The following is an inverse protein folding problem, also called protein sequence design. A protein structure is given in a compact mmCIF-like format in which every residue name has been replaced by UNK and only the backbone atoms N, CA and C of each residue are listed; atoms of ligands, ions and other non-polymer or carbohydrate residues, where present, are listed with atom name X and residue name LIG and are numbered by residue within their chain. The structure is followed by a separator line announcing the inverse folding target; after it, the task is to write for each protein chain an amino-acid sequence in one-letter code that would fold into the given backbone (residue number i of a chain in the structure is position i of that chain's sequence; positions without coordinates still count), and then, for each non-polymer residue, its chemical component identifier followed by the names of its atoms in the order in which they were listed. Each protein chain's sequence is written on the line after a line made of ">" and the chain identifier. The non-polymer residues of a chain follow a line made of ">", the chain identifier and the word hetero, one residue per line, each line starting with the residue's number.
data_IF_777707533700
#
_entry.id   IF_777707533700
#
_cell.length_a   1.000
_cell.length_b   1.000
_cell.length_c   1.000
_cell.angle_alpha   90.00
_cell.angle_beta   90.00
_cell.angle_gamma   90.00
#
_symmetry.space_group_name_H-M   'P 1'
#
loop_
_entity.id
_entity.type
_entity.pdbx_description
1 polymer ?
#
# COMPACT_ATOMS: atom_id res chain seq x y z
N UNK A 1 12.22 -22.46 25.47
CA UNK A 1 11.33 -21.52 24.87
C UNK A 1 12.19 -21.27 23.57
N UNK A 2 11.54 -21.40 22.84
CA UNK A 2 12.18 -20.93 21.13
C UNK A 2 11.58 -20.00 20.36
N UNK A 3 12.82 -19.10 20.22
CA UNK A 3 12.07 -17.55 19.54
C UNK A 3 12.04 -17.95 18.59
N UNK A 4 11.10 -17.78 17.78
CA UNK A 4 10.69 -17.87 16.12
C UNK A 4 10.98 -16.46 15.78
N UNK A 5 12.18 -16.47 14.67
CA UNK A 5 12.75 -15.37 14.18
C UNK A 5 11.19 -15.08 13.20
N UNK A 6 10.99 -14.34 13.29
CA UNK A 6 9.99 -14.28 12.08
C UNK A 6 10.91 -13.09 11.00
N UNK A 7 11.15 -13.87 10.07
CA UNK A 7 12.40 -13.82 8.68
C UNK A 7 11.78 -12.86 7.75
N UNK A 8 12.43 -11.79 7.55
CA UNK A 8 12.27 -10.48 6.86
C UNK A 8 11.65 -10.73 5.45
N UNK A 9 10.70 -12.31 5.46
CA UNK A 9 10.21 -12.77 4.08
C UNK A 9 8.68 -12.11 4.24
N UNK A 10 7.74 -11.76 5.64
CA UNK A 10 6.83 -11.51 5.66
C UNK A 10 6.38 -10.13 5.59
N UNK A 11 7.37 -9.28 4.95
CA UNK A 11 6.81 -8.01 4.45
C UNK A 11 6.07 -8.47 2.95
N UNK A 12 4.74 -8.52 2.84
CA UNK A 12 3.45 -8.36 2.15
C UNK A 12 4.47 -7.18 1.15
N UNK A 13 5.05 -7.17 0.20
CA UNK A 13 5.13 -6.66 -0.87
C UNK A 13 3.86 -6.10 -1.90
N UNK A 14 3.48 -5.03 -1.40
CA UNK A 14 2.03 -4.88 -2.29
C UNK A 14 2.09 -5.57 -3.56
N UNK A 15 0.98 -6.57 -3.82
CA UNK A 15 1.08 -7.11 -5.41
C UNK A 15 0.57 -6.00 -6.25
N UNK A 16 1.21 -5.14 -6.79
CA UNK A 16 1.11 -4.52 -7.63
C UNK A 16 0.78 -5.27 -8.83
N UNK A 17 -1.42 -5.13 -9.34
CA UNK A 17 -1.12 -6.04 -10.89
C UNK A 17 -1.86 -7.46 -10.62
N UNK A 18 -1.96 -8.10 -9.23
CA UNK A 18 -2.60 -9.48 -9.59
C UNK A 18 -4.18 -9.36 -9.33
N UNK A 19 -4.55 -8.20 -8.27
CA UNK A 19 -6.17 -8.52 -8.31
C UNK A 19 -6.85 -8.08 -9.28
N UNK A 20 -6.21 -6.99 -10.16
CA UNK A 20 -6.48 -6.47 -10.97
C UNK A 20 -6.71 -6.86 -12.23
N UNK A 21 -5.87 -7.99 -12.34
CA UNK A 21 -5.80 -8.96 -13.77
C UNK A 21 -6.69 -10.23 -13.21
N UNK A 22 -6.86 -10.71 -11.89
CA UNK A 22 -8.06 -11.31 -11.84
C UNK A 22 -9.72 -10.92 -11.58
N UNK A 23 -9.84 -9.61 -11.60
CA UNK A 23 -11.23 -8.74 -11.83
C UNK A 23 -11.40 -8.69 -13.11
N UNK A 24 -10.01 -7.90 -13.67
CA UNK A 24 -10.08 -8.29 -15.15
C UNK A 24 -10.96 -10.02 -15.98
N UNK A 25 -10.22 -10.73 -15.35
CA UNK A 25 -10.79 -12.32 -15.97
C UNK A 25 -12.37 -12.52 -15.25
N UNK A 26 -12.55 -12.37 -13.84
CA UNK A 26 -13.49 -12.75 -13.80
C UNK A 26 -14.51 -11.62 -14.22
N UNK A 27 -14.33 -10.48 -14.57
CA UNK A 27 -15.85 -9.47 -15.24
C UNK A 27 -15.74 -10.12 -16.77
N UNK A 28 -14.74 -10.75 -17.44
CA UNK A 28 -14.98 -11.55 -18.80
C UNK A 28 -14.99 -12.74 -18.92
N UNK A 29 -15.33 -13.55 -17.97
CA UNK A 29 -16.20 -14.91 -17.16
C UNK A 29 -17.36 -14.68 -17.20
N UNK A 30 -17.62 -13.77 -16.17
CA UNK A 30 -19.11 -13.40 -15.75
C UNK A 30 -20.08 -12.68 -17.27
N UNK A 31 -19.10 -12.05 -18.35
CA UNK A 31 -19.50 -11.30 -19.43
C UNK A 31 -19.68 -12.35 -20.14
N UNK A 32 -19.26 -13.77 -20.27
CA UNK A 32 -18.90 -14.46 -21.28
C UNK A 32 -19.76 -15.41 -20.74
N UNK A 33 -19.79 -15.82 -20.08
CA UNK A 33 -21.22 -16.58 -19.15
C UNK A 33 -22.46 -16.06 -19.56
N UNK A 34 -22.93 -14.65 -19.49
CA UNK A 34 -23.83 -14.20 -20.02
C UNK A 34 -24.63 -14.36 -21.08
N UNK A 35 -23.70 -14.32 -22.54
CA UNK A 35 -23.71 -14.27 -23.77
C UNK A 35 -24.44 -16.24 -23.92
N UNK A 36 -23.68 -17.19 -23.21
CA UNK A 36 -23.88 -18.36 -23.38
C UNK A 36 -25.09 -18.73 -23.05
N UNK A 37 -26.67 -19.11 -23.13
CA UNK A 37 -27.92 -19.57 -23.20
C UNK A 37 -27.40 -21.10 -22.22
N UNK A 38 -26.56 -21.88 -23.22
CA UNK A 38 -26.72 -23.41 -22.51
C UNK A 38 -25.78 -23.82 -20.83
N UNK A 39 -25.64 -22.42 -20.31
CA UNK A 39 -24.93 -22.48 -19.13
C UNK A 39 -25.66 -21.86 -17.91
N UNK A 40 -26.91 -21.41 -18.69
CA UNK A 40 -27.71 -21.09 -17.63
C UNK A 40 -28.78 -22.15 -17.38
N UNK A 41 -29.17 -22.49 -18.94
CA UNK A 41 -29.87 -23.99 -18.94
C UNK A 41 -29.34 -25.15 -17.83
N UNK A 42 -28.01 -25.28 -18.43
CA UNK A 42 -27.87 -26.49 -17.35
C UNK A 42 -27.45 -25.71 -15.61
N UNK A 43 -27.63 -24.82 -15.22
CA UNK A 43 -27.89 -24.17 -14.11
C UNK A 43 -29.10 -24.80 -13.50
N UNK A 44 -29.83 -23.51 -14.14
CA UNK A 44 -31.41 -23.26 -14.16
C UNK A 44 -32.47 -24.29 -14.24
N UNK A 45 -32.38 -25.33 -15.94
CA UNK A 45 -33.00 -25.91 -16.24
C UNK A 45 -33.51 -25.19 -17.61
N UNK A 46 -34.08 -25.75 -18.57
CA UNK A 46 -34.55 -25.39 -19.82
C UNK A 46 -35.62 -24.08 -20.00
N UNK A 47 -36.29 -24.25 -18.32
CA UNK A 47 -37.27 -23.40 -18.51
C UNK A 47 -36.97 -22.31 -17.02
N UNK A 48 -35.85 -21.46 -17.06
CA UNK A 48 -35.82 -21.20 -15.93
C UNK A 48 -36.57 -19.50 -15.69
N UNK A 49 -37.59 -19.44 -14.13
CA UNK A 49 -38.37 -18.23 -13.84
C UNK A 49 -38.01 -16.86 -14.25
N UNK A 50 -39.11 -16.47 -14.92
CA UNK A 50 -38.73 -14.85 -15.65
C UNK A 50 -37.90 -13.72 -14.60
N UNK A 51 -36.71 -14.42 -14.23
CA UNK A 51 -36.13 -13.41 -13.05
C UNK A 51 -34.92 -13.75 -12.35
N UNK A 52 -34.41 -15.41 -12.40
CA UNK A 52 -33.51 -15.80 -12.09
C UNK A 52 -32.18 -16.04 -12.95
N UNK A 53 -31.79 -15.35 -13.69
CA UNK A 53 -30.85 -15.14 -14.72
C UNK A 53 -30.65 -13.70 -13.80
N UNK A 54 -31.47 -12.16 -14.17
CA UNK A 54 -30.78 -10.97 -13.19
C UNK A 54 -30.77 -11.42 -11.73
N UNK A 55 -31.17 -11.99 -11.01
CA UNK A 55 -31.03 -11.72 -9.86
C UNK A 55 -29.54 -12.81 -9.71
N UNK A 56 -29.00 -13.54 -10.24
CA UNK A 56 -27.77 -14.50 -10.74
C UNK A 56 -26.79 -13.29 -10.93
N UNK A 57 -27.12 -12.32 -12.17
CA UNK A 57 -26.18 -11.14 -12.55
C UNK A 57 -26.08 -10.35 -11.30
N UNK A 58 -27.16 -9.31 -10.07
CA UNK A 58 -26.83 -9.11 -9.53
C UNK A 58 -26.17 -9.53 -8.11
N UNK A 59 -26.61 -10.87 -7.87
CA UNK A 59 -25.00 -11.56 -6.81
C UNK A 59 -23.86 -11.26 -7.11
N UNK A 60 -23.59 -12.25 -8.49
CA UNK A 60 -22.48 -12.06 -8.88
C UNK A 60 -21.87 -10.47 -8.74
N UNK A 61 -22.17 -9.55 -9.40
CA UNK A 61 -21.52 -8.40 -9.10
C UNK A 61 -21.47 -7.65 -8.04
N UNK A 62 -22.60 -7.82 -6.78
CA UNK A 62 -22.39 -7.59 -5.14
C UNK A 62 -21.47 -7.91 -4.55
N UNK A 63 -21.26 -9.43 -4.92
CA UNK A 63 -20.13 -10.16 -4.38
C UNK A 63 -18.31 -9.82 -4.88
N UNK A 64 -18.72 -9.29 -6.37
CA UNK A 64 -17.63 -8.71 -6.59
C UNK A 64 -16.87 -7.63 -6.27
N UNK A 65 -17.99 -6.66 -5.96
CA UNK A 65 -18.26 -4.90 -5.38
C UNK A 65 -18.00 -5.31 -3.87
N UNK A 66 -18.19 -6.13 -3.09
CA UNK A 66 -17.76 -6.76 -1.84
C UNK A 66 -16.09 -6.77 -1.84
N UNK A 67 -15.67 -7.81 -2.76
CA UNK A 67 -14.19 -7.90 -2.60
C UNK A 67 -13.30 -7.20 -2.96
N UNK A 68 -14.16 -6.57 -4.32
CA UNK A 68 -13.09 -4.98 -4.59
C UNK A 68 -13.29 -4.40 -3.36
N UNK A 69 -14.06 -4.06 -2.45
CA UNK A 69 -13.75 -3.05 -1.08
C UNK A 69 -12.99 -3.69 -0.53
N UNK A 70 -13.57 -5.11 0.10
CA UNK A 70 -12.72 -5.41 0.84
C UNK A 70 -11.05 -5.32 0.40
N UNK A 71 -10.51 -5.65 -0.70
CA UNK A 71 -9.20 -5.30 -0.92
C UNK A 71 -8.43 -3.97 -1.38
N UNK A 72 -9.19 -3.36 -1.24
CA UNK A 72 -9.58 -1.60 -1.43
C UNK A 72 -8.99 -1.10 0.29
N UNK A 73 -9.76 -1.99 1.20
CA UNK A 73 -9.87 -1.60 2.56
C UNK A 73 -8.38 -1.81 3.30
N UNK A 74 -7.89 -2.85 3.09
CA UNK A 74 -6.93 -3.95 2.79
C UNK A 74 -5.57 -3.00 2.65
N UNK A 75 -5.83 -2.73 1.78
CA UNK A 75 -4.59 -1.62 0.47
C UNK A 75 -4.30 -0.38 1.28
N UNK A 76 -5.62 0.09 1.80
CA UNK A 76 -5.57 1.43 2.60
C UNK A 76 -4.80 1.54 4.13
N UNK A 77 -5.55 0.59 4.72
CA UNK A 77 -4.89 -0.25 5.95
C UNK A 77 -3.30 -0.07 6.26
N UNK A 78 -2.59 -1.15 4.50
CA UNK A 78 -1.18 -1.51 4.60
C UNK A 78 -0.89 -0.48 4.34
N UNK A 79 -1.10 0.40 3.98
CA UNK A 79 -0.54 2.08 2.97
C UNK A 79 -0.21 2.48 4.31
N UNK A 80 -1.73 3.00 5.37
CA UNK A 80 -1.28 3.63 6.43
C UNK A 80 -0.41 3.07 7.66
N UNK A 81 -0.51 1.45 7.51
CA UNK A 81 0.76 1.40 8.87
C UNK A 81 2.11 1.20 7.80
N UNK A 82 2.10 1.84 6.61
CA UNK A 82 3.81 1.64 6.13
C UNK A 82 4.10 3.06 5.87
N UNK A 83 3.65 4.23 6.23
CA UNK A 83 4.00 5.27 6.18
C UNK A 83 4.75 5.82 7.47
N UNK A 84 5.67 6.02 6.91
CA UNK A 84 6.66 6.71 8.22
C UNK A 84 5.79 7.87 8.92
N UNK A 85 6.00 8.00 9.88
CA UNK A 85 5.88 8.94 10.87
C UNK A 85 6.81 10.15 10.60
N UNK A 86 6.23 10.82 10.21
CA UNK A 86 7.26 12.49 10.10
C UNK A 86 6.42 13.38 11.51
N UNK A 87 7.40 13.28 12.29
CA UNK A 87 7.32 14.19 13.63
C UNK A 87 8.11 15.94 13.32
N UNK A 88 7.52 16.59 13.21
CA UNK A 88 7.84 17.94 12.92
C UNK A 88 8.77 18.18 14.07
N UNK A 89 9.82 18.98 13.90
CA UNK A 89 11.00 19.33 15.40
C UNK A 89 10.42 21.06 15.35
N UNK A 90 10.12 21.17 16.62
CA UNK A 90 9.14 22.85 16.97
C UNK A 90 10.44 23.18 17.17
N UNK A 91 11.66 23.48 17.15
CA UNK A 91 13.26 24.36 16.93
C UNK A 91 14.00 23.44 15.99
N UNK A 92 13.74 24.23 14.73
CA UNK A 92 14.92 23.73 13.95
C UNK A 92 16.27 24.03 14.61
N UNK A 93 17.21 22.66 14.62
CA UNK A 93 18.82 22.62 15.03
C UNK A 93 19.43 23.01 13.37
N UNK A 94 20.61 23.49 14.17
CA UNK A 94 21.71 23.48 12.96
C UNK A 94 22.51 22.26 13.17
N UNK A 95 22.55 21.59 11.64
CA UNK A 95 23.46 20.75 11.91
C UNK A 95 24.61 20.94 10.70
N UNK A 96 26.04 19.81 10.70
CA UNK A 96 26.42 19.89 9.79
C UNK A 96 26.96 18.53 9.33
N UNK A 97 26.20 18.15 7.66
CA UNK A 97 25.96 17.31 6.99
C UNK A 97 27.70 16.27 6.63
N UNK A 98 27.76 15.73 6.65
CA UNK A 98 28.86 14.61 6.84
C UNK A 98 29.44 13.80 5.87
N UNK A 99 28.55 12.95 5.08
CA UNK A 99 28.08 12.24 4.07
C UNK A 99 29.45 12.16 3.10
N UNK A 100 29.80 12.98 2.50
CA UNK A 100 30.77 13.28 1.55
C UNK A 100 31.89 14.19 2.10
N UNK A 101 31.71 15.43 2.91
CA UNK A 101 32.37 16.39 3.07
C UNK A 101 31.28 17.39 4.13
N UNK A 102 32.00 18.04 5.16
CA UNK A 102 31.48 18.57 6.27
C UNK A 102 30.73 20.19 5.64
N UNK A 103 29.23 19.43 5.96
CA UNK A 103 28.84 21.04 4.73
C UNK A 103 27.63 21.29 6.00
N UNK A 104 27.87 22.73 6.53
CA UNK A 104 27.83 23.48 7.67
C UNK A 104 26.58 23.96 7.54
N UNK A 105 25.57 24.48 8.25
CA UNK A 105 24.73 25.26 7.92
C UNK A 105 23.07 24.87 7.39
N UNK A 106 23.01 23.50 7.81
CA UNK A 106 22.14 22.83 7.32
C UNK A 106 21.04 23.08 8.89
N UNK A 107 19.59 22.99 8.73
CA UNK A 107 18.75 22.85 9.34
C UNK A 107 18.05 21.34 9.60
N UNK A 108 18.03 21.01 10.67
CA UNK A 108 16.52 20.22 10.90
C UNK A 108 15.26 20.53 11.29
N UNK A 109 14.74 20.38 10.26
CA UNK A 109 13.25 20.51 10.72
C UNK A 109 12.25 19.45 10.54
N UNK A 110 12.57 18.59 10.29
CA UNK A 110 11.55 17.05 10.68
C UNK A 110 12.26 16.05 10.85
N UNK A 111 11.91 14.40 11.35
CA UNK A 111 12.27 13.15 11.68
C UNK A 111 11.43 12.81 11.02
N UNK A 112 12.04 11.76 10.33
CA UNK A 112 10.74 10.38 10.05
C UNK A 112 11.51 9.22 10.90
N UNK A 113 10.77 8.08 11.28
CA UNK A 113 10.59 7.04 11.86
C UNK A 113 10.60 6.13 10.54
N UNK A 114 10.88 4.82 9.89
CA UNK A 114 10.89 4.23 9.28
C UNK A 114 9.97 2.86 9.63
N UNK A 115 8.91 2.61 9.55
CA UNK A 115 8.42 1.31 10.37
C UNK A 115 9.03 0.03 9.98
N UNK A 116 9.84 -0.39 8.84
CA UNK A 116 10.84 -1.30 8.89
C UNK A 116 12.32 -1.53 9.27
N UNK A 117 12.52 0.09 10.09
CA UNK A 117 14.12 0.22 11.11
C UNK A 117 13.86 1.76 11.45
N UNK A 118 13.28 1.15 12.99
CA UNK A 118 12.48 1.85 13.71
C UNK A 118 13.63 2.77 14.46
N UNK A 119 14.61 2.01 14.74
CA UNK A 119 16.11 2.25 15.56
C UNK A 119 17.10 3.14 14.91
N UNK A 120 16.82 3.88 13.25
CA UNK A 120 17.18 4.29 12.33
C UNK A 120 16.72 5.38 11.72
N UNK A 121 16.04 6.91 12.82
CA UNK A 121 15.30 7.77 12.45
C UNK A 121 16.16 8.62 11.27
N UNK A 122 15.78 9.14 10.17
CA UNK A 122 16.14 10.00 9.38
C UNK A 122 15.71 11.42 9.72
N UNK A 123 16.54 12.32 9.25
CA UNK A 123 16.18 13.94 9.62
C UNK A 123 15.92 14.50 8.17
N UNK A 124 14.78 15.77 8.39
CA UNK A 124 14.38 16.05 7.23
C UNK A 124 16.03 17.55 7.60
N UNK A 125 16.74 17.80 6.89
CA UNK A 125 17.60 18.95 6.74
C UNK A 125 17.29 19.78 5.53
N UNK A 126 17.81 21.23 5.43
CA UNK A 126 16.78 22.47 4.74
C UNK A 126 18.24 23.29 4.68
N UNK A 127 18.61 23.75 3.67
CA UNK A 127 19.89 24.58 3.16
C UNK A 127 19.28 25.65 2.51
N UNK A 128 19.54 27.07 2.80
CA UNK A 128 18.96 28.09 1.53
C UNK A 128 19.86 27.47 0.20
N UNK A 129 19.34 27.44 -0.84
CA UNK A 129 20.08 27.50 -2.35
C UNK A 129 20.04 25.87 -2.24
N UNK A 130 19.65 24.98 -1.26
CA UNK A 130 19.88 23.46 -1.93
C UNK A 130 18.25 22.90 -1.48
N UNK A 131 17.97 22.14 -2.45
CA UNK A 131 17.00 20.97 -1.92
C UNK A 131 17.06 20.01 -0.98
N UNK A 132 15.88 20.15 -0.02
CA UNK A 132 15.55 19.64 1.36
C UNK A 132 15.87 18.32 0.80
N UNK A 133 16.37 17.83 1.94
CA UNK A 133 16.91 16.01 1.74
C UNK A 133 16.58 15.39 3.15
N UNK A 134 16.88 13.86 3.11
CA UNK A 134 16.68 13.08 3.87
C UNK A 134 18.05 12.64 4.54
N UNK A 135 18.40 12.76 5.73
CA UNK A 135 19.33 11.89 5.90
C UNK A 135 19.65 11.45 7.22
N UNK A 136 19.92 10.51 7.86
CA UNK A 136 20.08 9.79 8.50
C UNK A 136 21.13 9.92 9.96
N UNK A 137 20.79 10.08 10.98
CA UNK A 137 21.62 10.57 12.31
C UNK A 137 22.72 9.89 12.40
N UNK A 138 23.65 9.18 11.45
CA UNK A 138 25.16 8.94 11.09
C UNK A 138 25.57 10.27 10.35
N UNK A 139 24.86 10.96 9.09
CA UNK A 139 26.00 11.42 8.26
C UNK A 139 25.52 12.92 9.12
N UNK A 140 25.11 13.17 9.88
CA UNK A 140 25.14 14.47 10.91
C UNK A 140 25.52 14.69 12.18
N UNK A 141 26.32 15.92 12.05
CA UNK A 141 26.74 16.38 13.55
C UNK A 141 25.66 17.89 13.80
N UNK A 142 25.36 17.43 15.07
CA UNK A 142 24.83 18.55 16.16
C UNK A 142 26.10 19.36 16.63
N UNK A 143 25.47 20.50 16.36
CA UNK A 143 26.64 21.64 17.54
C UNK A 143 25.27 22.32 18.48
#
# INVERSE_FOLDING_TARGET
>A
MAETALTDNEVVKAPELRVTKFSAVGAAVVAGAAVINPVFEAILGEEPEAGHKVTIFVAAIAAWALIASADMLARSLATAHSQPQIAPIQQAMKVTYTKHEDDPGHLVVALRFNPTNPDEPEFLIVKAGKAPMWAPRSDLKFD
#
